data_IF_008550917208
#
_entry.id   IF_008550917208
#
_cell.length_a   1.000
_cell.length_b   1.000
_cell.length_c   1.000
_cell.angle_alpha   90.00
_cell.angle_beta   90.00
_cell.angle_gamma   90.00
#
_symmetry.space_group_name_H-M   'P 1'
#
loop_
_entity.id
_entity.type
_entity.pdbx_description
1 polymer ?
#
# COMPACT_ATOMS: atom_id res chain seq x y z
N UNK A 1 9.36 10.44 -5.39
CA UNK A 1 8.20 10.28 -4.61
C UNK A 1 6.81 10.36 -5.51
N UNK A 2 6.02 9.15 -5.45
CA UNK A 2 5.11 9.27 -5.98
C UNK A 2 3.66 9.18 -5.13
N UNK A 3 2.35 9.93 -5.50
CA UNK A 3 1.42 10.27 -5.31
C UNK A 3 0.35 9.34 -5.64
N UNK A 4 -0.42 8.60 -4.67
CA UNK A 4 -1.51 7.73 -4.74
C UNK A 4 -3.02 8.57 -4.46
N UNK A 5 -3.68 8.94 -4.69
CA UNK A 5 -5.06 9.47 -4.18
C UNK A 5 -5.92 8.91 -4.12
N UNK A 6 -6.18 7.54 -4.70
CA UNK A 6 -7.48 6.71 -4.78
C UNK A 6 -7.22 5.67 -3.82
N UNK A 7 -7.84 5.82 -2.75
CA UNK A 7 -8.08 4.95 -1.44
C UNK A 7 -7.53 3.59 -1.77
N UNK A 8 -6.81 2.64 -1.12
CA UNK A 8 -6.70 0.82 -1.53
C UNK A 8 -7.84 0.25 -1.03
N UNK A 9 -8.34 0.49 -0.22
CA UNK A 9 -8.99 0.00 0.64
C UNK A 9 -10.76 0.46 -0.19
N UNK A 10 -10.89 1.28 0.13
CA UNK A 10 -12.43 1.93 -0.65
C UNK A 10 -12.22 1.74 -1.89
N UNK A 11 -11.42 1.73 -2.85
CA UNK A 11 -11.12 2.27 -4.21
C UNK A 11 -11.93 3.46 -4.93
N UNK A 12 -11.82 4.27 -4.09
CA UNK A 12 -12.51 5.70 -4.09
C UNK A 12 -11.76 6.19 -4.35
N UNK A 13 -11.55 7.23 -5.19
CA UNK A 13 -10.88 8.53 -5.15
C UNK A 13 -10.66 9.55 -3.97
N UNK A 14 -10.07 10.39 -3.09
CA UNK A 14 -9.44 10.52 -1.94
C UNK A 14 -9.83 12.38 -2.62
N UNK A 15 -11.25 13.05 -2.55
CA UNK A 15 -10.98 14.73 -2.76
C UNK A 15 -10.39 15.32 -1.79
N UNK A 16 -9.37 16.26 -2.43
CA UNK A 16 -8.83 17.49 -1.32
C UNK A 16 -8.21 16.75 -0.40
N UNK A 17 -7.09 15.56 -0.93
CA UNK A 17 -5.75 15.14 0.13
C UNK A 17 -5.47 15.64 0.82
N UNK A 18 -4.75 16.83 0.97
CA UNK A 18 -3.70 17.35 2.20
C UNK A 18 -5.08 17.38 2.95
N UNK A 19 -6.13 17.44 3.11
CA UNK A 19 -7.38 17.02 4.42
C UNK A 19 -7.52 15.62 5.25
N UNK A 20 -6.69 14.64 4.16
CA UNK A 20 -7.34 13.44 4.22
C UNK A 20 -6.40 12.75 5.10
N UNK A 21 -6.09 11.68 5.75
CA UNK A 21 -5.08 10.54 6.14
C UNK A 21 -4.36 9.98 5.38
N UNK A 22 -3.03 9.77 5.18
CA UNK A 22 -1.88 9.62 4.47
C UNK A 22 -0.99 8.39 5.08
N UNK A 23 -0.60 8.02 4.80
CA UNK A 23 1.09 6.77 4.59
C UNK A 23 1.71 7.28 4.09
N UNK A 24 3.30 7.61 4.39
CA UNK A 24 4.51 7.39 3.38
C UNK A 24 5.04 5.98 3.32
N UNK A 25 5.47 5.21 2.35
CA UNK A 25 6.04 3.88 1.89
C UNK A 25 7.30 4.03 1.76
N UNK A 26 8.50 3.24 2.04
CA UNK A 26 9.82 3.73 1.22
C UNK A 26 9.94 5.26 1.76
N UNK A 27 11.60 5.12 0.63
CA UNK A 27 12.07 5.91 0.98
C UNK A 27 13.06 6.95 -0.75
N UNK A 28 13.13 8.26 0.09
CA UNK A 28 14.11 8.89 -1.04
C UNK A 28 12.73 8.94 -2.04
N UNK A 29 13.48 9.02 -3.41
CA UNK A 29 12.40 9.65 -4.80
C UNK A 29 11.69 8.32 -5.14
N UNK A 30 12.09 7.23 -4.95
CA UNK A 30 10.91 5.71 -4.79
C UNK A 30 9.91 5.68 -3.56
N UNK A 31 9.72 6.52 -2.72
CA UNK A 31 8.75 6.51 -1.88
C UNK A 31 7.33 6.96 -2.11
N UNK A 32 6.24 6.18 -1.70
CA UNK A 32 4.98 5.87 -2.12
C UNK A 32 4.19 6.74 -0.98
N UNK A 33 3.52 8.17 -1.39
CA UNK A 33 2.76 8.51 -0.34
C UNK A 33 1.10 8.01 -1.20
N UNK A 34 0.39 7.49 -0.12
CA UNK A 34 -1.22 7.30 0.02
C UNK A 34 -1.85 7.75 0.82
N UNK A 35 -3.11 8.33 0.40
CA UNK A 35 -4.35 9.06 0.66
C UNK A 35 -5.25 8.57 0.63
N UNK A 36 -6.27 8.16 2.09
CA UNK A 36 -7.18 7.73 2.71
C UNK A 36 -8.40 8.25 2.78
N UNK A 37 -9.60 7.67 2.26
CA UNK A 37 -11.22 8.55 2.86
C UNK A 37 -11.04 8.87 3.99
N UNK A 38 -10.16 8.23 5.03
CA UNK A 38 -10.87 8.41 6.63
C UNK A 38 -9.75 7.19 7.31
N UNK A 39 -9.29 7.62 8.82
CA UNK A 39 -8.54 6.75 9.55
C UNK A 39 -9.10 5.62 9.49
N UNK A 40 -10.02 5.01 9.15
CA UNK A 40 -10.62 3.34 9.50
C UNK A 40 -9.65 2.98 8.37
N UNK A 41 -10.26 3.26 6.96
CA UNK A 41 -9.71 2.49 5.63
C UNK A 41 -8.04 2.95 5.80
N UNK A 42 -6.89 4.03 6.52
CA UNK A 42 -5.67 4.20 6.80
C UNK A 42 -5.22 2.66 7.84
N UNK A 43 -6.04 2.55 8.93
CA UNK A 43 -6.06 1.36 10.18
C UNK A 43 -5.72 -0.24 9.37
N UNK A 44 -6.82 -0.18 9.05
CA UNK A 44 -7.08 -1.53 7.61
C UNK A 44 -5.60 -1.66 6.87
N UNK A 45 -5.32 -0.30 6.19
CA UNK A 45 -3.99 -0.93 5.39
C UNK A 45 -2.97 -1.08 5.82
N UNK A 46 -2.72 -0.34 7.47
CA UNK A 46 -1.42 -0.42 8.36
C UNK A 46 -1.50 -1.94 8.83
N UNK A 47 -3.11 -2.82 8.98
CA UNK A 47 -3.42 -4.00 9.56
C UNK A 47 -2.99 -4.82 8.71
N UNK A 48 -3.31 -4.57 7.38
CA UNK A 48 -2.90 -5.84 6.51
C UNK A 48 -1.86 -5.86 6.63
N UNK A 49 -1.43 -7.42 7.27
CA UNK A 49 0.00 -8.31 6.92
C UNK A 49 0.22 -8.08 5.69
N UNK A 50 1.73 -7.31 5.32
CA UNK A 50 2.17 -7.23 4.62
C UNK A 50 2.72 -8.76 4.22
N UNK A 51 2.54 -9.39 4.06
CA UNK A 51 3.74 -10.67 3.56
C UNK A 51 4.35 -10.32 2.90
N UNK A 52 5.49 -10.49 3.25
CA UNK A 52 6.87 -10.39 2.96
C UNK A 52 6.79 -11.54 1.93
N UNK A 53 6.93 -11.50 0.73
CA UNK A 53 7.19 -12.55 -0.46
C UNK A 53 8.53 -12.61 -0.44
N UNK A 54 9.28 -12.54 0.39
CA UNK A 54 10.72 -12.58 0.31
C UNK A 54 11.88 -13.16 1.58
N UNK A 55 11.07 -14.06 2.48
CA UNK A 55 11.33 -14.91 3.54
C UNK A 55 10.70 -16.61 3.11
N UNK A 56 10.04 -16.61 2.31
CA UNK A 56 9.68 -18.13 1.98
C UNK A 56 9.16 -18.21 0.75
N UNK A 57 10.11 -18.33 -0.19
CA UNK A 57 9.78 -18.46 -1.18
C UNK A 57 10.79 -20.26 -1.30
N UNK A 58 10.74 -21.00 -0.43
CA UNK A 58 10.74 -22.76 -0.97
C UNK A 58 10.55 -23.39 -1.53
N UNK A 59 9.40 -22.91 -2.80
CA UNK A 59 9.21 -23.37 -3.65
C UNK A 59 9.49 -22.99 -4.95
N UNK A 60 10.70 -24.32 -5.44
CA UNK A 60 10.96 -23.93 -6.70
C UNK A 60 10.30 -24.39 -7.60
N UNK A 61 9.13 -23.66 -8.15
CA UNK A 61 8.05 -23.84 -9.24
C UNK A 61 8.79 -24.95 -10.26
N UNK A 62 10.05 -26.13 -10.38
CA UNK A 62 10.69 -26.81 -11.39
C UNK A 62 9.45 -27.04 -12.00
N UNK A 63 8.72 -26.81 -13.12
CA UNK A 63 7.79 -27.25 -14.30
C UNK A 63 8.63 -28.22 -14.93
N UNK A 64 8.62 -29.29 -14.78
CA UNK A 64 8.81 -30.60 -15.21
C UNK A 64 8.56 -31.28 -16.50
N UNK A 65 9.60 -30.38 -17.17
CA UNK A 65 9.06 -30.93 -18.92
C UNK A 65 8.95 -32.44 -19.17
#
# INVERSE_FOLDING_TARGET
>A
MIISTTDPISLVDVPNPEAHPFVVEGEGDNALKIYFENEENKNTYLGIEVEHPGEDFETNLDNLV
#
